data_IF_771150017679
#
_entry.id   IF_771150017679
#
_cell.length_a   1.000
_cell.length_b   1.000
_cell.length_c   1.000
_cell.angle_alpha   90.00
_cell.angle_beta   90.00
_cell.angle_gamma   90.00
#
_symmetry.space_group_name_H-M   'P 1'
#
loop_
_entity.id
_entity.type
_entity.pdbx_description
1 polymer ?
#
# COMPACT_ATOMS: atom_id res chain seq x y z
N UNK A 1 46.38 6.40 -13.10
CA UNK A 1 45.37 5.91 -11.77
C UNK A 1 44.11 5.64 -12.31
N UNK A 2 43.56 4.58 -12.48
CA UNK A 2 42.15 3.93 -12.76
C UNK A 2 41.21 4.38 -11.84
N UNK A 3 41.04 5.36 -12.11
CA UNK A 3 39.63 6.12 -11.16
C UNK A 3 38.47 4.76 -11.30
N UNK A 4 38.25 3.94 -10.45
CA UNK A 4 36.80 2.72 -10.35
C UNK A 4 36.27 3.54 -10.78
N UNK A 5 34.73 3.65 -11.54
CA UNK A 5 33.89 4.26 -11.52
C UNK A 5 32.90 3.62 -10.55
N UNK A 6 32.47 4.87 -9.69
CA UNK A 6 31.20 4.50 -8.92
C UNK A 6 30.23 3.52 -9.30
N UNK A 7 29.79 2.52 -9.15
CA UNK A 7 28.66 1.95 -9.36
C UNK A 7 27.65 2.62 -8.18
N UNK A 8 26.75 3.38 -9.23
CA UNK A 8 25.36 4.23 -8.49
C UNK A 8 24.38 3.59 -8.02
N UNK A 9 24.56 2.30 -8.28
CA UNK A 9 23.60 1.61 -7.67
C UNK A 9 23.71 0.83 -6.19
N UNK A 10 24.94 0.77 -6.18
CA UNK A 10 25.55 -0.48 -4.27
C UNK A 10 25.81 1.03 -4.30
N UNK A 11 26.10 2.35 -4.84
CA UNK A 11 26.55 3.56 -3.38
C UNK A 11 25.05 3.80 -3.00
N UNK A 12 23.84 4.23 -3.76
CA UNK A 12 22.73 3.89 -2.94
C UNK A 12 21.46 3.30 -2.50
N UNK A 13 22.49 1.80 -2.60
CA UNK A 13 22.07 1.18 -1.60
C UNK A 13 22.34 0.94 -0.10
N UNK A 14 23.58 1.85 -0.16
CA UNK A 14 23.83 1.52 1.07
C UNK A 14 23.32 3.08 1.80
N UNK A 15 22.17 3.63 1.00
CA UNK A 15 21.46 4.57 2.01
C UNK A 15 20.54 4.34 2.95
N UNK A 16 20.24 5.05 4.10
CA UNK A 16 19.05 4.33 5.17
C UNK A 16 17.91 4.71 5.07
N UNK A 17 17.62 5.62 3.44
CA UNK A 17 16.47 6.36 3.07
C UNK A 17 15.77 7.04 4.96
N UNK A 18 16.51 7.95 5.14
CA UNK A 18 15.65 8.89 6.56
C UNK A 18 14.83 9.66 5.81
N UNK A 19 13.91 9.65 6.91
CA UNK A 19 12.67 10.49 6.61
C UNK A 19 12.67 11.54 6.90
N UNK A 20 13.63 12.32 8.00
CA UNK A 20 14.29 13.92 7.74
C UNK A 20 15.62 13.53 7.55
N UNK A 21 15.92 13.42 6.39
CA UNK A 21 17.33 13.64 5.53
C UNK A 21 18.67 14.62 6.07
N UNK A 22 19.06 14.75 6.52
CA UNK A 22 20.31 15.94 7.03
C UNK A 22 21.03 15.64 5.72
N UNK A 23 21.01 15.25 5.22
CA UNK A 23 21.69 15.21 3.55
C UNK A 23 20.66 16.57 2.91
N UNK A 24 19.58 16.69 2.48
CA UNK A 24 18.40 17.70 2.25
C UNK A 24 18.62 18.92 3.14
N UNK A 25 18.51 18.44 4.05
CA UNK A 25 18.78 19.70 5.08
C UNK A 25 19.64 20.57 5.15
N UNK A 26 20.72 20.18 4.82
CA UNK A 26 22.20 20.24 4.36
C UNK A 26 22.30 21.24 3.15
N UNK A 27 21.70 20.87 1.91
CA UNK A 27 21.34 21.39 0.98
C UNK A 27 20.83 22.73 0.53
N UNK A 28 21.12 23.59 0.21
CA UNK A 28 19.86 24.80 -0.17
C UNK A 28 19.43 24.72 -1.24
N UNK A 29 19.70 24.55 -2.54
CA UNK A 29 18.71 24.24 -3.58
C UNK A 29 18.37 23.21 -4.15
N UNK A 30 18.45 21.75 -3.58
CA UNK A 30 18.15 20.85 -4.37
C UNK A 30 17.47 19.73 -2.81
N UNK A 31 17.38 18.24 -3.61
CA UNK A 31 16.87 17.45 -2.38
C UNK A 31 17.40 16.12 -2.93
N UNK A 32 18.90 16.28 -2.20
CA UNK A 32 19.81 14.71 -2.55
C UNK A 32 19.20 13.70 -2.18
N UNK A 33 18.43 13.56 -0.95
CA UNK A 33 18.13 12.19 -0.55
C UNK A 33 16.79 11.51 -1.38
N UNK A 34 15.72 12.50 -2.44
CA UNK A 34 15.46 12.10 -3.29
C UNK A 34 15.45 11.16 -4.16
N UNK A 35 16.74 12.07 -4.97
CA UNK A 35 17.87 11.52 -5.75
C UNK A 35 18.35 10.39 -5.53
N UNK A 36 18.82 10.03 -4.18
CA UNK A 36 19.65 8.91 -4.11
C UNK A 36 18.36 8.02 -3.98
N UNK A 37 17.14 8.31 -3.00
CA UNK A 37 16.27 7.50 -3.24
C UNK A 37 15.62 6.87 -4.53
N UNK A 38 15.41 8.09 -5.91
CA UNK A 38 15.48 7.34 -7.05
C UNK A 38 16.47 6.39 -7.84
N UNK A 39 17.81 6.55 -7.30
CA UNK A 39 18.51 5.98 -7.99
C UNK A 39 18.79 4.48 -7.55
N UNK A 40 18.19 4.23 -5.76
CA UNK A 40 18.24 3.00 -4.88
C UNK A 40 17.18 1.82 -5.47
N UNK A 41 16.21 3.00 -6.14
CA UNK A 41 14.53 2.32 -6.95
C UNK A 41 14.74 2.15 -8.21
N UNK A 42 16.08 1.75 -8.75
CA UNK A 42 16.36 1.70 -10.16
C UNK A 42 15.59 2.61 -11.11
N UNK A 43 15.15 3.91 -10.77
CA UNK A 43 14.75 5.02 -11.12
C UNK A 43 15.83 6.43 -11.32
N UNK A 44 17.10 6.27 -11.89
CA UNK A 44 17.78 7.18 -11.81
C UNK A 44 18.10 8.70 -13.04
N UNK A 45 16.98 8.19 -14.15
CA UNK A 45 16.95 9.00 -15.14
C UNK A 45 16.52 10.34 -14.41
N UNK A 46 15.48 10.50 -13.72
CA UNK A 46 14.22 11.44 -12.84
C UNK A 46 15.59 11.96 -11.50
N UNK A 47 16.05 11.30 -11.69
CA UNK A 47 17.36 11.24 -10.07
C UNK A 47 17.95 13.19 -10.58
N UNK A 48 18.71 13.39 -11.26
CA UNK A 48 19.17 14.45 -11.63
C UNK A 48 18.24 15.86 -11.18
N UNK A 49 16.71 15.62 -12.03
CA UNK A 49 16.06 16.84 -11.95
C UNK A 49 15.95 17.48 -10.22
N UNK A 50 16.27 16.61 -9.25
CA UNK A 50 16.44 16.72 -7.77
C UNK A 50 17.63 17.40 -7.04
N UNK A 51 18.47 17.72 -7.76
CA UNK A 51 19.43 18.23 -7.65
C UNK A 51 20.37 19.11 -8.86
N UNK A 52 19.20 19.52 -9.50
CA UNK A 52 19.93 19.98 -11.11
C UNK A 52 19.94 21.84 -10.54
N UNK A 53 19.86 22.41 -9.60
CA UNK A 53 19.99 24.00 -8.63
C UNK A 53 21.54 23.05 -8.23
N UNK A 54 21.97 22.07 -7.77
CA UNK A 54 22.69 22.27 -6.89
C UNK A 54 24.18 21.96 -7.47
N UNK A 55 25.47 23.32 -6.67
CA UNK A 55 26.42 23.31 -6.83
C UNK A 55 27.18 21.71 -6.12
N UNK A 56 28.49 21.93 -6.27
CA UNK A 56 29.26 20.67 -6.11
C UNK A 56 29.42 21.33 -4.10
N UNK A 57 29.73 22.53 -3.77
CA UNK A 57 29.68 22.88 -2.62
C UNK A 57 28.19 22.30 -1.79
N UNK A 58 26.83 22.27 -2.43
CA UNK A 58 25.87 22.14 -1.43
C UNK A 58 26.06 20.99 -1.39
N UNK A 59 26.34 19.77 -2.41
CA UNK A 59 26.75 18.16 -2.73
C UNK A 59 27.47 17.84 -1.91
N UNK A 60 28.82 18.55 -1.65
CA UNK A 60 29.90 18.20 -0.74
C UNK A 60 28.84 18.37 1.15
N UNK A 61 28.24 19.10 1.12
CA UNK A 61 27.79 19.81 2.75
C UNK A 61 26.61 18.43 2.79
N UNK A 62 26.11 17.93 1.45
CA UNK A 62 25.18 17.13 1.88
C UNK A 62 25.72 15.53 2.20
N UNK A 63 26.76 15.57 2.01
CA UNK A 63 27.65 14.44 1.85
C UNK A 63 28.13 14.48 3.25
N UNK A 64 28.55 15.64 3.77
CA UNK A 64 29.18 15.69 5.28
C UNK A 64 27.86 15.59 6.32
N UNK A 65 26.72 16.07 5.64
CA UNK A 65 25.50 15.92 6.74
C UNK A 65 25.22 14.02 6.91
N UNK A 66 25.44 13.20 6.21
CA UNK A 66 25.10 12.03 6.03
C UNK A 66 25.32 11.28 7.30
N UNK A 67 24.36 10.65 7.96
CA UNK A 67 24.47 9.72 9.02
C UNK A 67 25.73 8.62 9.14
N UNK A 68 25.90 8.19 8.04
CA UNK A 68 26.96 7.54 7.63
C UNK A 68 28.44 7.63 8.34
N UNK A 69 28.32 7.90 9.28
CA UNK A 69 29.72 8.98 9.82
C UNK A 69 30.87 8.33 9.36
N UNK A 70 30.93 6.86 9.77
CA UNK A 70 32.25 6.60 9.75
C UNK A 70 32.91 6.33 7.66
N UNK A 71 31.64 6.14 6.63
CA UNK A 71 31.86 5.94 5.51
C UNK A 71 30.45 7.11 4.84
N UNK A 72 30.53 7.91 4.89
CA UNK A 72 29.42 8.82 3.94
C UNK A 72 28.89 8.22 2.46
N UNK A 73 27.49 8.20 2.25
CA UNK A 73 27.30 7.96 1.06
C UNK A 73 28.14 8.92 0.10
N UNK A 74 28.67 8.70 -0.80
CA UNK A 74 29.41 9.54 -1.85
C UNK A 74 28.66 10.34 -2.93
N UNK A 75 27.62 10.96 -2.02
CA UNK A 75 26.56 11.93 -3.17
C UNK A 75 26.48 12.52 -4.21
N UNK A 76 27.78 13.96 -3.60
CA UNK A 76 28.38 14.36 -5.59
C UNK A 76 29.23 13.46 -6.38
N UNK A 77 29.86 12.07 -6.35
CA UNK A 77 30.52 11.47 -6.62
C UNK A 77 29.62 10.62 -7.69
N UNK A 78 28.44 10.17 -6.88
CA UNK A 78 27.66 9.30 -7.29
C UNK A 78 26.54 10.34 -8.23
N UNK A 79 26.24 11.37 -7.98
CA UNK A 79 25.06 12.52 -8.45
C UNK A 79 25.85 12.90 -9.89
N UNK A 80 26.65 13.27 -9.62
CA UNK A 80 28.02 13.81 -10.71
C UNK A 80 27.99 12.99 -12.26
N UNK A 81 28.30 11.36 -11.82
CA UNK A 81 28.73 10.39 -12.84
C UNK A 81 27.32 9.92 -13.81
N UNK A 82 26.59 10.26 -12.91
CA UNK A 82 25.11 10.22 -14.12
C UNK A 82 25.24 11.10 -15.31
N UNK A 83 25.25 10.78 -16.63
CA UNK A 83 25.37 11.53 -17.78
C UNK A 83 23.69 12.82 -17.76
N UNK A 84 23.80 13.67 -17.60
CA UNK A 84 23.14 14.52 -18.39
C UNK A 84 21.82 14.37 -19.53
N UNK A 85 22.69 13.40 -20.25
CA UNK A 85 22.28 13.02 -21.57
C UNK A 85 21.22 12.14 -21.29
N UNK A 86 21.41 11.24 -20.60
CA UNK A 86 20.41 10.17 -20.10
C UNK A 86 19.12 11.10 -19.55
N UNK A 87 19.22 12.53 -18.91
CA UNK A 87 18.26 12.93 -18.67
C UNK A 87 17.08 13.48 -19.43
N UNK A 88 16.54 12.88 -20.72
CA UNK A 88 15.44 13.39 -21.37
C UNK A 88 14.23 14.23 -20.71
N UNK A 89 14.33 15.52 -20.88
CA UNK A 89 13.46 16.27 -20.75
C UNK A 89 11.99 15.51 -21.44
N UNK A 90 11.88 14.85 -21.62
CA UNK A 90 10.96 13.65 -21.86
C UNK A 90 9.81 13.72 -20.91
N UNK A 91 8.41 14.71 -21.83
CA UNK A 91 7.18 14.40 -21.81
C UNK A 91 6.62 13.45 -20.43
N UNK A 92 6.68 13.57 -19.35
CA UNK A 92 6.46 12.78 -18.22
C UNK A 92 4.84 11.90 -18.48
N UNK A 93 4.74 11.02 -18.76
CA UNK A 93 3.32 10.28 -19.29
C UNK A 93 2.27 10.65 -17.80
N UNK A 94 1.21 11.77 -18.64
CA UNK A 94 0.23 11.69 -17.89
C UNK A 94 -0.28 10.35 -16.98
N UNK A 95 0.03 10.58 -16.00
CA UNK A 95 -0.60 9.63 -14.98
C UNK A 95 -2.28 9.20 -14.81
N UNK A 96 -2.97 10.39 -15.15
CA UNK A 96 -4.47 10.50 -14.65
C UNK A 96 -5.09 9.44 -15.11
N UNK A 97 -5.77 8.99 -14.16
CA UNK A 97 -7.12 7.78 -14.37
C UNK A 97 -8.17 7.94 -14.05
N UNK A 98 -9.04 7.76 -14.66
CA UNK A 98 -10.98 7.52 -14.22
C UNK A 98 -10.49 5.81 -13.31
N UNK A 99 -11.02 6.13 -12.30
CA UNK A 99 -11.22 4.76 -11.74
C UNK A 99 -13.49 4.57 -11.26
N UNK A 100 -13.60 3.64 -11.50
CA UNK A 100 -14.96 4.06 -11.38
C UNK A 100 -16.22 5.34 -11.39
N UNK A 101 -15.65 6.06 -12.76
CA UNK A 101 -16.07 7.80 -12.48
C UNK A 101 -15.45 8.76 -11.45
N UNK A 102 -14.12 7.97 -10.59
CA UNK A 102 -13.84 9.27 -9.68
C UNK A 102 -12.67 9.49 -10.98
N UNK A 103 -12.15 10.76 -10.87
CA UNK A 103 -10.88 10.95 -11.18
C UNK A 103 -9.51 10.85 -10.47
N UNK A 104 -8.59 10.23 -10.85
CA UNK A 104 -7.37 10.22 -9.71
C UNK A 104 -6.40 10.81 -10.27
N UNK A 105 -5.55 11.52 -9.55
CA UNK A 105 -3.96 12.26 -10.20
C UNK A 105 -3.11 11.27 -10.91
N UNK A 106 -3.38 10.10 -9.77
CA UNK A 106 -2.30 8.29 -10.75
C UNK A 106 -2.71 7.58 -10.27
N UNK A 107 -2.33 6.41 -10.68
CA UNK A 107 -2.88 4.98 -10.13
C UNK A 107 -2.31 4.41 -8.58
N UNK A 108 -1.85 5.31 -7.83
CA UNK A 108 -0.89 4.57 -6.91
C UNK A 108 -1.93 5.42 -5.32
N UNK A 109 -2.10 4.23 -5.22
CA UNK A 109 -2.95 4.41 -3.87
C UNK A 109 -2.70 3.39 -2.60
N UNK A 110 -2.62 4.12 -1.01
CA UNK A 110 -2.50 3.41 -0.14
C UNK A 110 -3.45 2.11 0.30
N UNK A 111 -2.81 0.59 0.09
CA UNK A 111 -3.74 -0.21 0.52
C UNK A 111 -4.41 -0.20 2.31
N UNK A 112 -5.69 -0.57 2.32
CA UNK A 112 -5.87 -0.77 3.74
C UNK A 112 -4.81 -1.82 4.38
N UNK A 113 -3.85 -0.87 5.59
CA UNK A 113 -3.12 -1.19 5.92
C UNK A 113 -2.54 -0.72 7.36
N UNK A 114 -2.00 -0.96 7.58
CA UNK A 114 -0.88 -0.37 8.96
C UNK A 114 -0.63 0.68 8.61
N UNK A 115 -0.04 1.33 7.68
CA UNK A 115 0.25 2.40 7.01
C UNK A 115 -0.92 3.49 6.83
N UNK A 116 -1.99 3.61 7.03
CA UNK A 116 -3.29 3.72 6.89
C UNK A 116 -4.37 3.93 7.88
N UNK A 117 -3.95 4.30 9.28
CA UNK A 117 -4.60 3.89 10.21
C UNK A 117 -4.86 4.93 10.78
N UNK A 118 -4.44 6.22 10.34
CA UNK A 118 -4.95 7.47 11.24
C UNK A 118 -4.82 8.70 10.34
N UNK A 119 -4.73 9.80 10.70
CA UNK A 119 -5.26 10.91 9.88
C UNK A 119 -3.65 11.21 9.09
N UNK A 120 -2.78 11.46 9.95
CA UNK A 120 -1.17 11.62 10.22
C UNK A 120 -0.59 10.98 9.07
N UNK A 121 -1.02 10.10 9.32
CA UNK A 121 -0.09 8.78 7.95
C UNK A 121 -0.81 8.91 6.66
N UNK A 122 -2.01 9.21 6.85
CA UNK A 122 -2.70 9.41 5.50
C UNK A 122 -2.32 10.93 4.75
N UNK A 123 -1.96 11.84 5.77
CA UNK A 123 -2.21 12.93 5.10
C UNK A 123 -0.89 13.12 4.65
N UNK A 124 0.19 12.61 5.19
CA UNK A 124 1.46 12.29 4.96
C UNK A 124 1.65 11.83 3.31
N UNK A 125 1.24 10.63 3.05
CA UNK A 125 1.48 9.72 2.16
C UNK A 125 0.54 10.77 0.78
N UNK A 126 -0.74 11.99 0.89
CA UNK A 126 -0.65 12.45 0.24
C UNK A 126 -0.02 13.55 -0.43
N UNK A 127 0.72 13.81 1.01
CA UNK A 127 1.57 15.19 0.78
C UNK A 127 2.74 14.31 0.01
N UNK A 128 3.23 12.79 -0.46
CA UNK A 128 4.53 12.70 -0.69
C UNK A 128 3.60 12.15 -2.27
N UNK A 129 2.51 12.41 -2.75
CA UNK A 129 1.92 12.37 -4.32
C UNK A 129 1.16 11.34 -4.50
N UNK A 130 0.63 10.76 -3.67
CA UNK A 130 -0.26 9.00 -3.30
C UNK A 130 -1.52 10.00 -3.66
N UNK A 131 -2.51 9.42 -4.99
CA UNK A 131 -3.48 9.97 -5.25
C UNK A 131 -4.87 9.37 -4.26
N UNK A 132 -4.35 8.41 -3.51
CA UNK A 132 -5.73 7.62 -2.45
C UNK A 132 -5.88 6.87 -1.38
N UNK A 133 -5.95 6.75 -0.98
CA UNK A 133 -6.61 5.55 -0.09
C UNK A 133 -7.47 4.67 0.20
N UNK A 134 -7.33 3.82 0.73
CA UNK A 134 -8.37 2.56 1.23
C UNK A 134 -8.00 2.47 2.61
N UNK A 135 -8.51 3.06 3.22
CA UNK A 135 -8.17 3.39 4.99
C UNK A 135 -8.26 1.61 5.87
N UNK A 136 -7.81 1.93 6.90
CA UNK A 136 -7.78 0.82 7.43
C UNK A 136 -9.36 0.53 7.71
N UNK A 137 -9.35 -0.95 7.80
CA UNK A 137 -10.27 -1.61 7.30
C UNK A 137 -11.43 -1.52 8.80
N UNK A 138 -12.53 -0.62 8.87
CA UNK A 138 -13.35 -0.66 9.64
C UNK A 138 -14.67 -1.28 10.27
N UNK A 139 -14.69 -2.04 11.24
CA UNK A 139 -15.91 -2.72 11.60
C UNK A 139 -16.73 -2.49 13.23
N UNK A 140 -17.67 -2.93 13.54
CA UNK A 140 -18.70 -2.47 14.57
C UNK A 140 -17.97 -3.49 16.26
N UNK A 141 -17.39 -4.55 15.81
CA UNK A 141 -17.01 -5.58 17.13
C UNK A 141 -15.60 -4.74 17.63
N UNK A 142 -15.22 -4.88 19.06
CA UNK A 142 -14.05 -4.42 19.79
C UNK A 142 -13.12 -5.52 19.22
N UNK A 143 -11.86 -4.86 18.77
CA UNK A 143 -11.02 -5.38 18.31
C UNK A 143 -9.73 -5.45 18.68
N UNK A 144 -9.55 -6.86 19.74
CA UNK A 144 -8.21 -6.47 20.58
C UNK A 144 -6.52 -6.68 19.44
N UNK A 145 -6.21 -6.00 19.35
CA UNK A 145 -4.70 -6.31 18.89
C UNK A 145 -3.78 -7.51 19.43
N UNK A 146 -3.16 -8.21 19.03
CA UNK A 146 -2.23 -8.58 19.71
C UNK A 146 -0.74 -8.34 19.16
N UNK A 147 0.10 -8.53 20.25
CA UNK A 147 1.75 -7.89 20.15
C UNK A 147 2.63 -9.22 20.00
N UNK A 148 3.57 -9.48 19.29
CA UNK A 148 4.17 -8.59 18.52
C UNK A 148 3.19 -8.24 16.58
N UNK A 149 2.64 -7.42 16.43
CA UNK A 149 2.09 -7.11 15.12
C UNK A 149 2.33 -7.83 13.89
N UNK A 150 3.93 -6.82 13.74
CA UNK A 150 4.59 -8.11 12.78
C UNK A 150 5.74 -8.91 12.76
N UNK A 151 6.51 -9.44 12.16
CA UNK A 151 7.74 -10.68 12.47
C UNK A 151 7.90 -10.36 10.92
N UNK A 152 8.80 -10.46 10.62
CA UNK A 152 9.85 -10.15 9.54
C UNK A 152 10.78 -11.35 9.21
N UNK A 153 10.80 -11.66 8.03
CA UNK A 153 11.06 -12.99 7.03
C UNK A 153 12.81 -12.59 6.80
N UNK A 154 13.80 -13.27 7.23
CA UNK A 154 15.29 -12.22 6.74
C UNK A 154 15.74 -13.93 6.11
N UNK A 155 16.26 -13.58 4.95
CA UNK A 155 17.20 -14.78 4.89
C UNK A 155 18.84 -14.68 5.79
N UNK A 156 18.50 -15.43 7.04
CA UNK A 156 19.76 -16.13 7.89
C UNK A 156 21.16 -16.31 7.09
N UNK A 157 21.12 -16.55 6.04
CA UNK A 157 22.53 -16.92 5.50
C UNK A 157 23.46 -15.32 5.00
N UNK A 158 22.56 -14.60 4.80
CA UNK A 158 22.83 -13.01 4.15
C UNK A 158 22.52 -12.00 5.07
N UNK A 159 22.20 -11.98 6.40
CA UNK A 159 21.84 -10.86 7.17
C UNK A 159 21.24 -9.51 6.48
N UNK A 160 20.48 -9.51 5.60
CA UNK A 160 19.82 -8.77 4.80
C UNK A 160 18.86 -8.83 3.90
N UNK A 161 18.18 -9.62 3.47
CA UNK A 161 17.81 -9.61 2.35
C UNK A 161 16.27 -10.41 3.17
N UNK A 162 15.21 -9.08 3.26
CA UNK A 162 13.88 -9.29 3.64
C UNK A 162 13.34 -9.98 2.73
N UNK A 163 12.66 -10.73 2.36
CA UNK A 163 11.21 -11.11 1.43
C UNK A 163 10.50 -11.63 1.74
N UNK A 164 10.12 -11.31 2.46
CA UNK A 164 8.60 -11.16 3.46
C UNK A 164 8.49 -10.71 4.85
N UNK A 165 7.09 -10.49 5.27
CA UNK A 165 6.51 -10.51 6.90
C UNK A 165 5.33 -10.50 6.92
N UNK A 166 5.18 -11.34 8.30
CA UNK A 166 4.12 -11.73 8.82
C UNK A 166 3.46 -10.57 9.43
N UNK A 167 2.41 -10.16 9.14
CA UNK A 167 1.23 -9.31 10.17
C UNK A 167 -0.15 -10.09 10.74
N UNK A 168 0.09 -9.52 12.06
CA UNK A 168 -0.77 -9.93 13.08
C UNK A 168 -2.29 -8.80 13.61
N UNK A 169 -1.80 -8.17 12.68
CA UNK A 169 -3.28 -6.37 12.35
C UNK A 169 -4.07 -7.55 11.78
N UNK A 170 -5.20 -6.94 12.43
CA UNK A 170 -6.26 -6.92 11.75
C UNK A 170 -7.24 -5.82 11.22
N UNK A 171 -7.80 -5.64 12.08
CA UNK A 171 -9.16 -4.42 11.83
C UNK A 171 -8.73 -3.04 12.29
N UNK A 172 -9.19 -1.66 12.67
CA UNK A 172 -8.82 -0.71 12.95
C UNK A 172 -9.21 -0.78 14.36
N UNK A 173 -8.97 -0.06 15.29
CA UNK A 173 -8.75 -0.63 16.58
C UNK A 173 -9.63 1.46 17.32
N UNK A 174 -9.42 1.98 16.59
CA UNK A 174 -10.83 2.96 16.73
C UNK A 174 -12.36 2.71 17.03
N UNK A 175 -12.71 3.26 17.83
CA UNK A 175 -14.17 2.97 17.76
C UNK A 175 -14.64 3.82 16.26
N UNK A 176 -15.87 3.29 15.66
CA UNK A 176 -16.22 3.74 14.71
C UNK A 176 -16.51 4.90 14.02
N UNK A 177 -17.00 6.26 14.78
CA UNK A 177 -17.24 7.23 14.82
C UNK A 177 -15.83 8.06 14.54
N UNK A 178 -14.86 7.50 15.46
CA UNK A 178 -13.55 8.27 15.63
C UNK A 178 -13.08 7.84 13.49
N UNK A 179 -13.36 6.68 13.12
CA UNK A 179 -13.00 5.95 12.11
C UNK A 179 -13.53 7.30 11.07
N UNK A 180 -14.78 7.55 10.98
CA UNK A 180 -15.47 8.00 9.85
C UNK A 180 -15.29 9.43 10.20
N UNK A 181 -15.20 9.90 11.38
CA UNK A 181 -14.75 11.27 11.74
C UNK A 181 -13.26 12.02 10.68
N UNK A 182 -12.24 10.87 11.04
CA UNK A 182 -10.68 11.13 10.57
C UNK A 182 -10.90 11.27 8.76
N UNK A 183 -11.58 10.13 8.00
CA UNK A 183 -12.14 10.24 6.52
C UNK A 183 -12.91 11.46 6.47
N UNK A 184 -13.66 11.99 7.24
CA UNK A 184 -14.77 12.95 6.65
C UNK A 184 -13.53 14.55 6.87
N UNK A 185 -12.45 14.45 7.61
CA UNK A 185 -11.74 15.35 7.90
C UNK A 185 -10.55 15.44 6.78
N UNK A 186 -10.03 13.96 6.29
CA UNK A 186 -9.03 13.91 5.05
C UNK A 186 -10.02 14.48 3.79
N UNK A 187 -11.34 13.88 3.60
CA UNK A 187 -11.71 14.46 2.46
C UNK A 187 -11.94 15.97 2.28
N UNK A 188 -12.42 16.35 3.37
CA UNK A 188 -12.68 17.95 3.77
C UNK A 188 -11.04 18.55 3.29
N UNK A 189 -10.36 18.04 3.54
CA UNK A 189 -8.77 18.87 3.98
C UNK A 189 -8.28 18.70 2.58
N UNK A 190 -8.64 17.17 1.68
CA UNK A 190 -7.40 16.90 0.67
C UNK A 190 -8.66 17.15 -0.49
N UNK A 191 -9.54 17.51 -0.98
CA UNK A 191 -10.91 17.50 -1.56
C UNK A 191 -10.74 16.63 -3.22
N UNK A 192 -9.07 16.94 -3.75
CA UNK A 192 -8.87 16.24 -5.06
C UNK A 192 -8.10 14.61 -4.57
N UNK A 193 -8.10 14.36 -3.49
CA UNK A 193 -7.80 12.95 -3.10
C UNK A 193 -9.07 12.32 -2.99
N UNK A 194 -8.69 10.70 -3.73
CA UNK A 194 -9.59 9.94 -3.33
C UNK A 194 -9.35 9.29 -2.20
N UNK A 195 -10.72 8.84 -1.02
CA UNK A 195 -10.70 8.36 0.20
C UNK A 195 -11.74 7.25 -0.42
N UNK A 196 -11.44 6.02 0.15
CA UNK A 196 -11.99 5.12 0.16
C UNK A 196 -12.07 4.25 1.65
N UNK A 197 -13.25 4.00 1.82
CA UNK A 197 -13.55 3.05 2.98
C UNK A 197 -13.29 1.95 2.75
N UNK A 198 -12.81 1.15 3.98
CA UNK A 198 -12.56 -0.35 3.42
C UNK A 198 -13.32 -0.67 4.97
N UNK A 199 -14.52 -1.70 4.40
CA UNK A 199 -15.17 -1.92 5.90
C UNK A 199 -14.96 -3.65 6.30
N UNK A 200 -15.87 -3.61 7.56
CA UNK A 200 -16.57 -5.10 7.20
C UNK A 200 -17.46 -5.19 8.08
N UNK A 201 -18.63 -6.47 7.85
CA UNK A 201 -19.54 -6.11 8.61
C UNK A 201 -19.97 -7.77 8.93
N UNK A 202 -20.74 -8.30 10.19
CA UNK A 202 -21.12 -9.64 10.75
C UNK A 202 -22.16 -10.15 10.03
N UNK A 203 -22.81 -9.06 9.72
CA UNK A 203 -24.61 -9.72 8.77
C UNK A 203 -24.90 -8.17 7.77
N UNK A 204 -25.97 -8.38 7.11
CA UNK A 204 -26.72 -7.09 6.28
C UNK A 204 -26.63 -6.11 6.37
N UNK A 205 -26.91 -6.21 7.88
CA UNK A 205 -27.36 -4.92 8.58
C UNK A 205 -26.25 -3.83 8.85
N UNK A 206 -24.99 -4.38 9.46
CA UNK A 206 -23.55 -3.98 9.86
C UNK A 206 -22.97 -2.99 8.45
N UNK A 207 -23.01 -4.53 7.35
CA UNK A 207 -22.22 -4.05 5.87
C UNK A 207 -22.97 -2.79 5.52
N UNK A 208 -24.54 -2.77 5.30
CA UNK A 208 -25.41 -1.61 4.99
C UNK A 208 -24.70 -0.39 5.85
N UNK A 209 -25.01 -0.55 7.24
CA UNK A 209 -24.63 0.40 8.05
C UNK A 209 -23.29 1.54 8.01
N UNK A 210 -22.68 0.57 8.34
CA UNK A 210 -21.12 0.85 7.62
C UNK A 210 -20.73 1.96 6.50
N UNK A 211 -21.47 1.00 5.25
CA UNK A 211 -21.32 1.49 3.91
C UNK A 211 -21.79 2.96 3.91
N UNK A 212 -23.52 2.91 4.63
CA UNK A 212 -24.04 4.58 4.48
C UNK A 212 -23.10 5.87 5.43
N UNK A 213 -22.44 4.91 6.42
CA UNK A 213 -22.04 5.89 7.29
C UNK A 213 -20.51 6.53 5.93
N UNK A 214 -19.34 5.48 5.90
CA UNK A 214 -18.60 5.91 4.35
C UNK A 214 -19.13 6.94 3.93
N UNK A 215 -20.19 6.43 3.05
CA UNK A 215 -20.91 7.83 1.88
C UNK A 215 -21.64 9.32 2.59
N UNK A 216 -21.78 9.36 4.06
CA UNK A 216 -21.94 10.44 4.65
C UNK A 216 -20.94 10.95 5.16
N UNK A 217 -19.81 10.11 5.30
CA UNK A 217 -18.35 10.98 5.97
C UNK A 217 -17.90 11.54 4.43
N UNK A 218 -18.40 11.32 2.97
CA UNK A 218 -17.88 11.89 2.06
C UNK A 218 -16.86 10.82 1.40
N UNK A 219 -16.62 9.64 1.57
CA UNK A 219 -15.94 9.34 1.27
C UNK A 219 -16.31 8.97 -0.32
N UNK A 220 -15.18 8.81 -1.17
CA UNK A 220 -15.34 8.32 -2.63
C UNK A 220 -16.05 7.31 -3.32
N UNK A 221 -15.45 6.17 -2.23
CA UNK A 221 -15.99 5.04 -2.44
C UNK A 221 -15.80 3.85 -1.66
N UNK A 222 -16.63 2.56 -1.22
CA UNK A 222 -16.33 1.73 -0.14
C UNK A 222 -15.56 0.29 -0.90
N UNK A 223 -14.96 0.00 -0.24
CA UNK A 223 -14.09 -1.49 -0.38
C UNK A 223 -14.82 -2.51 0.95
N UNK A 224 -15.13 -3.51 0.48
CA UNK A 224 -16.08 -4.72 1.39
C UNK A 224 -14.69 -5.62 1.70
N UNK A 225 -14.29 -5.86 2.51
CA UNK A 225 -12.90 -6.90 3.29
C UNK A 225 -13.09 -7.75 3.42
N UNK A 226 -14.18 -9.08 2.39
CA UNK A 226 -14.31 -10.50 2.46
C UNK A 226 -12.77 -10.91 2.43
N UNK A 227 -11.52 -11.22 3.34
CA UNK A 227 -10.39 -11.35 3.14
C UNK A 227 -9.32 -11.27 4.47
N UNK A 228 -9.98 -10.77 5.25
CA UNK A 228 -9.53 -11.10 6.75
C UNK A 228 -8.97 -12.64 6.66
N UNK A 229 -7.59 -12.62 7.05
CA UNK A 229 -7.52 -14.41 7.04
C UNK A 229 -7.21 -14.67 8.77
N UNK A 230 -7.68 -13.10 10.08
CA UNK A 230 -7.39 -14.31 10.91
C UNK A 230 -8.59 -13.18 12.16
N UNK A 231 -9.83 -13.32 10.93
CA UNK A 231 -11.24 -13.34 11.76
C UNK A 231 -11.61 -14.48 12.88
N UNK A 232 -11.98 -14.25 14.34
CA UNK A 232 -12.33 -14.78 15.32
C UNK A 232 -13.84 -15.12 15.74
N UNK A 233 -14.50 -14.59 14.28
CA UNK A 233 -15.68 -14.49 14.69
C UNK A 233 -16.01 -15.29 13.32
N UNK A 234 -17.53 -16.26 13.17
CA UNK A 234 -17.81 -17.49 12.03
C UNK A 234 -18.22 -16.37 11.27
N UNK A 235 -18.39 -16.38 9.90
CA UNK A 235 -19.08 -15.88 9.01
C UNK A 235 -18.64 -14.10 8.89
N UNK A 236 -17.14 -13.92 9.24
CA UNK A 236 -16.72 -12.91 8.67
C UNK A 236 -15.13 -12.69 8.04
N UNK A 237 -14.22 -11.92 7.42
CA UNK A 237 -13.17 -12.17 6.67
C UNK A 237 -13.00 -13.28 5.48
N UNK A 238 -11.92 -14.34 5.60
CA UNK A 238 -11.91 -15.34 4.33
C UNK A 238 -13.00 -16.34 4.25
N UNK A 239 -13.50 -16.36 5.67
CA UNK A 239 -14.84 -17.25 4.85
C UNK A 239 -15.74 -16.68 4.14
N UNK A 240 -15.95 -15.40 4.55
CA UNK A 240 -16.85 -15.08 3.20
C UNK A 240 -16.53 -15.08 2.45
N UNK A 241 -15.29 -14.66 1.83
CA UNK A 241 -14.45 -14.63 0.55
C UNK A 241 -14.54 -15.52 -0.14
N UNK A 242 -14.50 -17.34 0.27
CA UNK A 242 -14.84 -18.18 -0.22
C UNK A 242 -15.95 -18.42 -0.36
N UNK A 243 -17.29 -18.44 -0.36
CA UNK A 243 -18.11 -17.96 -0.60
C UNK A 243 -18.93 -17.51 -1.25
N UNK A 244 -19.09 -18.05 -3.18
CA UNK A 244 -19.72 -17.51 -4.12
C UNK A 244 -21.06 -16.48 -3.36
N UNK A 245 -22.32 -16.78 -2.71
CA UNK A 245 -23.59 -16.63 -1.90
C UNK A 245 -23.35 -15.35 -1.04
N UNK A 246 -22.08 -15.59 -0.37
CA UNK A 246 -22.09 -14.95 0.75
C UNK A 246 -21.78 -13.37 0.41
N UNK A 247 -20.94 -13.32 -0.38
CA UNK A 247 -20.09 -12.50 -1.20
C UNK A 247 -20.90 -11.36 -2.09
N UNK A 248 -22.08 -12.50 -2.63
CA UNK A 248 -23.14 -11.69 -3.82
C UNK A 248 -24.07 -11.47 -2.87
N UNK A 249 -24.73 -11.94 -1.65
CA UNK A 249 -25.63 -10.93 -0.77
C UNK A 249 -25.20 -9.91 -0.28
N UNK A 250 -24.02 -9.85 0.53
CA UNK A 250 -23.18 -8.66 0.72
C UNK A 250 -23.08 -7.58 0.12
N UNK A 251 -22.52 -7.74 -1.42
CA UNK A 251 -22.08 -7.57 -1.95
C UNK A 251 -23.80 -6.57 -2.61
N UNK A 252 -25.02 -7.07 -2.65
CA UNK A 252 -25.70 -6.57 -3.46
C UNK A 252 -26.96 -5.68 -2.09
N UNK A 253 -26.51 -6.18 -1.01
CA UNK A 253 -27.47 -5.22 0.02
C UNK A 253 -26.62 -4.02 0.27
N UNK A 254 -25.00 -3.86 0.00
CA UNK A 254 -24.19 -2.45 0.16
C UNK A 254 -24.85 -2.03 -1.12
N UNK A 255 -24.71 -2.60 -2.50
CA UNK A 255 -25.16 -1.68 -3.60
C UNK A 255 -26.42 -0.84 -3.78
N UNK A 256 -27.37 -1.71 -2.81
CA UNK A 256 -28.79 -1.09 -2.83
C UNK A 256 -28.68 -0.03 -2.03
N UNK A 257 -27.91 0.08 -0.76
CA UNK A 257 -27.89 1.05 0.29
C UNK A 257 -27.16 2.32 0.39
N UNK A 258 -26.04 2.46 -0.47
CA UNK A 258 -25.22 3.81 -1.32
C UNK A 258 -24.97 3.87 -2.79
N UNK A 259 -25.02 4.86 -2.91
CA UNK A 259 -24.82 5.67 -4.26
C UNK A 259 -23.24 5.73 -4.98
N UNK A 260 -22.27 5.63 -3.76
CA UNK A 260 -20.96 5.31 -4.09
C UNK A 260 -20.72 3.91 -4.45
N UNK A 261 -19.16 4.17 -5.55
CA UNK A 261 -19.05 2.92 -6.05
C UNK A 261 -18.64 1.73 -4.86
N UNK A 262 -18.65 0.36 -4.70
CA UNK A 262 -18.52 -0.91 -4.39
C UNK A 262 -17.69 -1.53 -4.42
N UNK A 263 -16.46 -1.85 -3.67
CA UNK A 263 -15.26 -2.52 -4.21
C UNK A 263 -15.21 -3.97 -3.64
N UNK A 264 -15.43 -4.89 -3.58
CA UNK A 264 -15.27 -6.13 -3.03
C UNK A 264 -13.49 -6.53 -3.22
N UNK A 265 -13.17 -6.86 -2.05
CA UNK A 265 -11.76 -7.25 -1.72
C UNK A 265 -11.87 -8.72 -1.91
N UNK A 266 -10.95 -9.73 -2.68
CA UNK A 266 -10.76 -11.12 -2.40
C UNK A 266 -9.51 -11.69 -1.86
N UNK A 267 -9.84 -12.75 -0.92
CA UNK A 267 -8.79 -13.56 -0.61
C UNK A 267 -7.82 -14.25 -1.55
N UNK A 268 -7.23 -14.08 -1.01
CA UNK A 268 -6.15 -15.34 -1.60
C UNK A 268 -5.76 -16.56 -1.68
N UNK A 269 -6.85 -16.79 -0.19
CA UNK A 269 -6.45 -18.25 0.65
C UNK A 269 -7.85 -19.33 -0.51
N UNK A 270 -8.01 -18.93 -1.79
CA UNK A 270 -9.13 -19.58 -2.65
C UNK A 270 -7.92 -20.69 -3.72
N UNK A 271 -8.86 -21.79 -4.55
CA UNK A 271 -7.95 -22.23 -5.67
C UNK A 271 -8.50 -21.29 -6.83
N UNK A 272 -9.95 -21.04 -6.81
CA UNK A 272 -10.36 -20.22 -8.21
C UNK A 272 -11.16 -18.86 -7.34
N UNK A 273 -10.56 -17.77 -7.42
CA UNK A 273 -10.77 -16.83 -6.98
C UNK A 273 -12.14 -16.20 -7.93
N UNK A 274 -11.97 -16.42 -9.31
CA UNK A 274 -12.90 -16.07 -9.81
C UNK A 274 -14.62 -16.14 -10.04
N UNK A 275 -14.94 -17.65 -9.13
CA UNK A 275 -16.03 -17.85 -8.83
C UNK A 275 -16.90 -16.44 -7.93
N UNK A 276 -16.14 -16.34 -6.30
CA UNK A 276 -16.58 -15.39 -5.79
C UNK A 276 -16.26 -13.80 -6.88
N UNK A 277 -15.40 -13.68 -7.20
CA UNK A 277 -15.79 -12.68 -7.98
C UNK A 277 -16.43 -12.44 -9.15
N UNK A 278 -16.74 -13.57 -10.03
CA UNK A 278 -18.16 -13.33 -10.91
C UNK A 278 -19.34 -13.05 -9.93
N UNK A 279 -19.54 -13.72 -8.79
CA UNK A 279 -20.58 -13.23 -7.72
C UNK A 279 -20.96 -12.10 -7.38
N UNK A 280 -19.66 -11.41 -7.12
CA UNK A 280 -19.47 -10.10 -6.84
C UNK A 280 -19.86 -9.05 -8.22
N UNK A 281 -19.82 -9.34 -8.91
CA UNK A 281 -20.03 -9.04 -10.32
C UNK A 281 -21.36 -8.96 -10.44
N UNK A 282 -22.27 -10.04 -10.62
CA UNK A 282 -23.48 -10.06 -10.84
C UNK A 282 -24.30 -9.62 -9.64
N UNK A 283 -23.74 -9.08 -8.50
CA UNK A 283 -24.74 -8.50 -7.72
C UNK A 283 -24.45 -6.92 -7.55
N UNK A 284 -24.14 -6.30 -8.93
CA UNK A 284 -23.17 -4.96 -8.94
C UNK A 284 -22.29 -4.49 -8.43
N UNK A 285 -20.98 -4.75 -8.24
CA UNK A 285 -19.36 -4.66 -7.53
C UNK A 285 -19.50 -3.35 -9.03
N UNK A 286 -18.69 -2.33 -8.67
CA UNK A 286 -18.40 -1.08 -9.89
C UNK A 286 -17.04 -1.77 -9.72
N UNK A 287 -15.99 -2.79 -8.86
CA UNK A 287 -14.60 -3.19 -9.45
C UNK A 287 -14.20 -3.92 -8.27
N UNK A 288 -13.14 -4.99 -8.28
CA UNK A 288 -12.89 -5.66 -7.58
C UNK A 288 -11.10 -5.26 -7.33
N UNK A 289 -11.36 -5.16 -5.60
CA UNK A 289 -9.57 -5.52 -5.04
C UNK A 289 -9.43 -6.69 -5.09
N UNK A 290 -7.98 -6.92 -5.32
CA UNK A 290 -7.13 -8.11 -5.21
C UNK A 290 -6.16 -8.03 -5.31
N UNK A 291 -5.20 -9.10 -3.97
CA UNK A 291 -5.15 -10.25 -3.14
C UNK A 291 -5.21 -9.26 -1.96
N UNK A 292 -5.49 -9.38 -0.32
CA UNK A 292 -5.26 -9.59 0.67
C UNK A 292 -3.92 -10.23 0.58
N UNK A 293 -3.72 -10.87 2.18
CA UNK A 293 -2.83 -11.40 2.49
C UNK A 293 -2.84 -12.99 2.72
N UNK A 294 -1.58 -13.44 2.28
CA UNK A 294 -2.08 -15.22 1.68
C UNK A 294 -1.44 -15.59 4.00
N UNK A 295 -2.61 -16.90 4.38
CA UNK A 295 -2.68 -17.26 5.47
C UNK A 295 -1.34 -17.83 5.69
N UNK A 296 -0.66 -17.85 6.80
CA UNK A 296 0.94 -18.24 7.52
C UNK A 296 0.99 -18.24 8.35
N UNK A 297 2.15 -19.44 8.96
CA UNK A 297 2.57 -19.39 10.12
C UNK A 297 3.66 -19.62 10.81
N UNK A 298 5.01 -18.63 10.98
CA UNK A 298 6.21 -18.64 11.22
C UNK A 298 6.45 -19.51 12.47
N UNK A 299 7.83 -20.00 12.23
CA UNK A 299 8.30 -21.18 13.36
C UNK A 299 8.92 -20.71 14.50
N UNK A 300 8.58 -19.67 14.64
CA UNK A 300 9.30 -18.56 15.60
C UNK A 300 8.85 -19.00 16.86
N UNK A 301 9.17 -18.85 18.18
CA UNK A 301 8.93 -19.45 19.36
C UNK A 301 8.35 -18.07 19.75
N UNK A 302 8.37 -16.71 19.50
CA UNK A 302 8.22 -15.52 19.78
C UNK A 302 6.99 -15.30 19.16
N UNK A 303 6.79 -16.02 18.71
CA UNK A 303 4.72 -15.57 17.68
C UNK A 303 3.82 -16.26 18.37
N UNK A 304 3.64 -16.10 19.81
CA UNK A 304 2.78 -17.27 20.28
C UNK A 304 1.74 -15.70 21.18
N UNK A 305 0.40 -15.99 20.72
CA UNK A 305 -0.62 -15.11 21.72
C UNK A 305 -1.33 -16.21 22.61
N UNK A 306 -0.84 -15.90 23.82
CA UNK A 306 -1.69 -16.46 24.64
C UNK A 306 -1.60 -17.89 24.72
N UNK A 307 -0.23 -18.20 24.42
CA UNK A 307 0.42 -19.69 24.08
C UNK A 307 -0.24 -20.73 23.45
N UNK A 308 -0.46 -19.82 22.23
CA UNK A 308 -0.88 -20.79 21.14
C UNK A 308 -0.38 -19.85 19.91
N UNK A 309 0.16 -20.51 18.67
CA UNK A 309 0.58 -20.45 17.52
C UNK A 309 -0.33 -19.78 16.53
N UNK A 310 -0.34 -18.09 16.45
CA UNK A 310 -1.80 -17.61 15.60
C UNK A 310 -1.20 -17.78 13.91
N UNK A 311 -2.20 -18.22 13.52
CA UNK A 311 -2.47 -18.00 12.10
C UNK A 311 -2.23 -16.57 11.26
N UNK A 312 -1.22 -15.87 10.76
CA UNK A 312 -1.94 -14.54 9.85
C UNK A 312 -1.53 -14.28 8.95
N UNK A 313 -1.55 -12.98 7.98
CA UNK A 313 -1.39 -13.06 6.96
C UNK A 313 -0.17 -12.65 6.70
N UNK A 314 0.45 -13.11 5.00
CA UNK A 314 2.16 -12.73 4.94
C UNK A 314 1.71 -12.50 3.30
N UNK A 315 2.98 -11.01 3.46
CA UNK A 315 2.78 -10.31 2.37
C UNK A 315 4.42 -10.64 2.10
N UNK A 316 5.03 -9.44 0.34
CA UNK A 316 6.20 -9.34 0.98
C UNK A 316 6.54 -10.21 -0.93
N UNK A 317 7.88 -9.96 -1.20
CA UNK A 317 7.94 -10.12 -2.40
C UNK A 317 7.95 -12.07 -2.69
N UNK A 318 7.71 -12.89 -1.82
CA UNK A 318 7.49 -14.25 -2.13
C UNK A 318 6.28 -14.07 -2.14
N UNK A 319 5.31 -13.41 -2.49
CA UNK A 319 3.61 -13.24 -2.77
C UNK A 319 3.58 -12.88 -4.12
N UNK A 320 4.74 -12.22 -4.43
CA UNK A 320 3.87 -11.32 -5.97
C UNK A 320 3.65 -12.54 -6.74
N UNK A 321 4.52 -13.93 -7.20
CA UNK A 321 3.69 -14.35 -8.22
C UNK A 321 2.49 -15.35 -7.95
N UNK A 322 1.93 -14.97 -6.91
CA UNK A 322 0.63 -15.46 -6.58
C UNK A 322 -0.08 -14.89 -6.34
N UNK A 323 0.39 -13.32 -6.09
CA UNK A 323 -0.88 -12.04 -6.65
C UNK A 323 -0.68 -11.80 -8.16
N UNK A 324 0.20 -12.24 -8.78
CA UNK A 324 0.31 -11.78 -10.23
C UNK A 324 -1.00 -13.12 -11.14
N UNK A 325 -0.54 -14.43 -10.70
CA UNK A 325 -1.40 -15.35 -10.82
C UNK A 325 -3.19 -15.55 -10.86
N UNK A 326 -3.65 -14.99 -9.43
CA UNK A 326 -4.94 -14.49 -8.81
C UNK A 326 -5.27 -13.54 -10.10
N UNK A 327 -4.66 -11.88 -10.01
CA UNK A 327 -4.88 -11.04 -10.59
C UNK A 327 -4.81 -11.56 -12.45
N UNK A 328 -3.82 -12.48 -12.92
CA UNK A 328 -4.15 -12.97 -14.40
C UNK A 328 -5.74 -13.81 -14.41
N UNK A 329 -6.28 -14.83 -13.80
CA UNK A 329 -7.20 -15.02 -13.49
C UNK A 329 -8.71 -13.77 -13.53
N UNK A 330 -8.41 -13.49 -12.73
CA UNK A 330 -9.35 -11.91 -12.78
C UNK A 330 -9.31 -11.95 -14.17
N UNK A 331 -8.47 -10.92 -14.41
CA UNK A 331 -8.06 -10.57 -15.96
C UNK A 331 -9.01 -11.24 -17.38
N UNK A 332 -8.48 -12.60 -17.21
CA UNK A 332 -9.42 -13.44 -17.99
C UNK A 332 -10.87 -13.56 -18.07
N UNK A 333 -11.71 -12.95 -16.88
CA UNK A 333 -12.91 -13.03 -16.73
C UNK A 333 -13.61 -12.01 -17.52
N UNK A 334 -13.01 -12.04 -18.82
CA UNK A 334 -13.94 -11.29 -20.13
C UNK A 334 -15.52 -10.97 -19.86
N UNK A 335 -15.82 -9.23 -19.33
CA UNK A 335 -16.29 -8.73 -20.33
C UNK A 335 -16.89 -7.67 -19.63
N UNK A 336 -16.72 -6.39 -19.77
CA UNK A 336 -16.92 -5.32 -19.08
C UNK A 336 -16.43 -4.97 -17.57
N UNK A 337 -15.82 -5.45 -17.33
CA UNK A 337 -15.50 -5.88 -15.13
C UNK A 337 -14.26 -4.99 -15.26
N UNK A 338 -14.04 -4.02 -14.18
CA UNK A 338 -13.33 -3.05 -14.44
C UNK A 338 -12.11 -4.15 -12.89
N UNK A 339 -11.14 -4.69 -13.11
CA UNK A 339 -9.96 -5.05 -12.04
C UNK A 339 -9.22 -3.68 -11.81
N UNK A 340 -9.71 -3.64 -10.42
CA UNK A 340 -8.55 -2.52 -9.75
C UNK A 340 -7.07 -3.53 -9.86
N UNK A 341 -6.11 -2.71 -11.00
CA UNK A 341 -5.40 -3.61 -11.64
C UNK A 341 -4.00 -3.91 -10.70
N UNK A 342 -2.57 -4.53 -10.61
CA UNK A 342 -1.74 -5.18 -9.80
C UNK A 342 -1.00 -3.77 -9.54
N UNK A 343 -1.40 -2.38 -10.49
CA UNK A 343 -0.86 -1.62 -10.48
C UNK A 343 -0.96 -0.48 -9.09
N UNK A 344 -1.88 -0.89 -8.40
CA UNK A 344 -2.60 -0.63 -6.55
C UNK A 344 -1.34 -1.44 -5.93
N UNK A 345 -1.07 -2.57 -6.26
CA UNK A 345 -0.27 -3.58 -5.49
C UNK A 345 0.95 -3.91 -5.59
N UNK A 346 2.06 -3.21 -6.99
CA UNK A 346 3.03 -2.41 -6.91
C UNK A 346 3.42 -1.77 -6.03
N UNK A 347 3.06 -0.53 -5.16
CA UNK A 347 3.12 0.26 -4.42
C UNK A 347 2.98 -0.40 -2.81
N UNK A 348 2.38 -1.42 -2.52
CA UNK A 348 2.68 -1.69 -1.11
C UNK A 348 3.59 -3.21 -1.00
N UNK A 349 4.43 -3.14 -2.28
CA UNK A 349 5.74 -4.12 -2.35
C UNK A 349 7.14 -3.10 -2.65
N UNK A 350 6.27 -2.04 -2.89
CA UNK A 350 7.76 -1.33 -3.08
C UNK A 350 8.53 -0.41 -1.85
N UNK A 351 7.07 0.17 -0.98
CA UNK A 351 7.16 0.76 0.11
C UNK A 351 7.91 -0.25 1.62
N UNK A 352 8.13 -1.06 1.33
CA UNK A 352 8.94 -2.48 2.40
C UNK A 352 10.51 -2.58 2.48
#
# INVERSE_FOLDING_TARGET
MNTKRINIYEEASRCLLCQDAPCTKACKTGDPARAIRAIHFDNHKPALRWVRDCSDADLERAEQACIHYNWPIRIKEMLRSISPDEVNEGHYPDLTIDFCGIKCENPFFLASSAVCTNYEMVANAFSAGWAGVFYKTICMQEIKEVSPRFDAMHNNATHGDFYGFRNMEQLSENPVEEDFKILHQLKRNYPTKVVIASIMGQNEEEWMALAKMAEEAGCDAVELNFSCPQMKYEGMGSDVGQSPDLVKTYTACVKQSVKIPVIPKMTPNITHIAEPAAACVEAGADAISAINTIKSVTMSFDSEVSGQRTISGYSGRAVKPIALRHILELAQMRDGFKILSPRVWRCEQRSM
#
